data_IF_333865874444
#
_entry.id   IF_333865874444
#
_cell.length_a   1.000
_cell.length_b   1.000
_cell.length_c   1.000
_cell.angle_alpha   90.00
_cell.angle_beta   90.00
_cell.angle_gamma   90.00
#
_symmetry.space_group_name_H-M   'P 1'
#
loop_
_entity.id
_entity.type
_entity.pdbx_description
1 polymer ?
#
# COMPACT_ATOMS: atom_id res chain seq x y z
N UNK A 1 -1.04 -22.55 -16.13
CA UNK A 1 -0.95 -21.01 -16.02
C UNK A 1 -2.29 -20.65 -14.96
N UNK A 2 -3.43 -21.38 -15.16
CA UNK A 2 -4.62 -20.21 -13.81
C UNK A 2 -4.38 -20.01 -12.96
N UNK A 3 -3.91 -20.74 -11.68
CA UNK A 3 -2.92 -20.77 -10.51
C UNK A 3 -2.00 -19.37 -10.33
N UNK A 4 -0.90 -20.02 -10.99
CA UNK A 4 -0.09 -18.42 -11.18
C UNK A 4 -1.11 -16.99 -11.02
N UNK A 5 -1.44 -16.98 -12.43
CA UNK A 5 -2.24 -15.88 -12.36
C UNK A 5 -3.22 -15.40 -11.43
N UNK A 6 -3.98 -16.15 -11.10
CA UNK A 6 -4.96 -16.00 -9.90
C UNK A 6 -4.24 -15.74 -8.61
N UNK A 7 -3.24 -16.51 -7.89
CA UNK A 7 -2.42 -15.92 -6.52
C UNK A 7 -1.93 -14.22 -7.18
N UNK A 8 -1.48 -14.38 -8.50
CA UNK A 8 -0.73 -12.54 -8.99
C UNK A 8 -2.19 -11.89 -8.91
N UNK A 9 -3.21 -11.79 -9.30
CA UNK A 9 -4.52 -11.48 -9.23
C UNK A 9 -4.62 -10.90 -7.84
N UNK A 10 -5.11 -11.79 -7.04
CA UNK A 10 -4.85 -11.56 -5.49
C UNK A 10 -3.83 -10.95 -5.06
N UNK A 11 -3.03 -11.30 -5.01
CA UNK A 11 -1.74 -10.66 -4.48
C UNK A 11 -2.29 -8.66 -5.19
N UNK A 12 -2.03 -8.47 -6.13
CA UNK A 12 -2.29 -7.45 -6.60
C UNK A 12 -3.56 -6.58 -5.68
N UNK A 13 -5.35 -7.42 -5.49
CA UNK A 13 -5.52 -7.07 -4.52
C UNK A 13 -5.88 -6.84 -3.34
N UNK A 14 -4.48 -7.14 -2.66
CA UNK A 14 -4.48 -7.01 -1.56
C UNK A 14 -3.09 -5.86 -1.78
N UNK A 15 -2.02 -5.76 -2.13
CA UNK A 15 -1.73 -4.53 -2.62
C UNK A 15 -2.38 -3.33 -2.47
N UNK A 16 -3.90 -3.40 -3.50
CA UNK A 16 -4.56 -1.77 -3.86
C UNK A 16 -5.53 -1.78 -2.71
N UNK A 17 -5.97 -3.17 -1.31
CA UNK A 17 -6.32 -2.74 -0.68
C UNK A 17 -5.68 -1.82 0.72
N UNK A 18 -4.54 -2.48 0.81
CA UNK A 18 -3.44 -1.97 1.54
C UNK A 18 -3.29 -0.49 0.66
N UNK A 19 -3.05 0.15 -0.58
CA UNK A 19 -3.05 1.49 -0.36
C UNK A 19 -3.88 2.35 -0.52
N UNK A 20 -5.06 1.70 -0.42
CA UNK A 20 -6.53 2.49 -0.24
C UNK A 20 -6.98 2.78 1.63
N UNK A 21 -6.22 1.70 2.22
CA UNK A 21 -5.89 1.65 3.75
C UNK A 21 -5.15 3.05 3.69
N UNK A 22 -3.86 3.40 3.71
CA UNK A 22 -3.27 4.21 3.74
C UNK A 22 -3.35 5.11 3.63
N UNK A 23 -3.96 5.67 2.13
CA UNK A 23 -5.00 7.09 2.17
C UNK A 23 -5.83 7.46 2.99
N UNK A 24 -6.89 6.51 3.47
CA UNK A 24 -7.65 6.77 4.15
C UNK A 24 -6.97 7.34 5.49
N UNK A 25 -6.16 6.39 6.60
CA UNK A 25 -5.77 6.80 7.48
C UNK A 25 -4.85 8.35 7.21
N UNK A 26 -4.09 8.66 5.91
CA UNK A 26 -3.07 9.52 5.96
C UNK A 26 -4.49 11.16 5.52
N UNK A 27 -5.64 10.74 4.79
CA UNK A 27 -6.90 11.77 4.87
C UNK A 27 -7.07 11.25 6.59
N UNK A 28 -7.28 10.38 7.23
CA UNK A 28 -7.96 10.90 8.93
C UNK A 28 -6.99 11.63 9.70
N UNK A 29 -5.50 11.66 9.50
CA UNK A 29 -4.09 12.64 10.27
C UNK A 29 -4.79 13.99 9.76
N UNK A 30 -4.73 14.19 8.34
CA UNK A 30 -5.07 15.80 7.94
C UNK A 30 -6.20 16.04 8.30
N UNK A 31 -7.51 15.35 8.56
CA UNK A 31 -8.75 15.95 9.21
C UNK A 31 -8.56 15.99 10.62
N UNK A 32 -7.50 15.56 12.01
CA UNK A 32 -7.12 15.39 12.65
C UNK A 32 -6.37 17.21 12.95
N UNK A 33 -5.32 16.73 12.14
CA UNK A 33 -4.33 18.48 12.39
C UNK A 33 -5.13 19.77 12.19
N UNK A 34 -5.92 19.33 11.35
CA UNK A 34 -6.94 20.53 10.18
C UNK A 34 -7.79 21.06 11.88
N UNK A 35 -8.59 20.08 12.90
CA UNK A 35 -8.87 20.28 13.98
C UNK A 35 -8.33 20.45 15.31
N UNK A 36 -6.26 20.29 15.22
CA UNK A 36 -5.60 20.85 16.20
C UNK A 36 -5.34 22.06 15.96
N UNK A 37 -5.44 22.42 14.29
CA UNK A 37 -4.76 24.39 14.41
C UNK A 37 -6.20 24.68 14.36
N UNK A 38 -7.21 24.57 14.44
CA UNK A 38 -8.44 25.30 14.43
C UNK A 38 -8.20 25.59 16.49
N UNK A 39 -8.27 24.45 16.77
CA UNK A 39 -8.38 24.24 18.36
C UNK A 39 -7.13 25.38 18.79
N UNK A 40 -6.07 25.18 18.50
CA UNK A 40 -4.84 26.00 18.44
C UNK A 40 -5.16 27.64 18.13
N UNK A 41 -5.95 27.86 17.33
CA UNK A 41 -6.46 29.11 16.75
C UNK A 41 -7.43 29.84 18.01
N UNK A 42 -8.85 28.94 18.25
CA UNK A 42 -9.65 28.99 19.05
C UNK A 42 -9.01 29.39 20.50
N UNK A 43 -8.44 28.71 21.12
CA UNK A 43 -7.60 29.08 22.09
C UNK A 43 -6.75 30.33 22.28
N UNK A 44 -5.81 30.32 21.24
CA UNK A 44 -4.81 32.19 20.96
C UNK A 44 -6.31 32.56 21.03
N UNK A 45 -7.73 33.04 20.48
CA UNK A 45 -8.25 33.65 20.31
C UNK A 45 -8.66 34.27 22.05
N UNK A 46 -8.99 33.24 22.67
CA UNK A 46 -9.39 33.35 24.27
C UNK A 46 -8.91 33.58 24.87
N UNK A 47 -7.24 33.34 24.41
CA UNK A 47 -5.93 33.96 25.31
C UNK A 47 -6.07 35.49 24.95
N UNK A 48 -6.42 36.40 24.14
CA UNK A 48 -6.21 37.66 23.62
C UNK A 48 -7.47 38.31 24.37
N UNK A 49 -8.84 37.69 24.42
CA UNK A 49 -9.87 38.04 24.71
C UNK A 49 -9.99 38.31 26.26
N UNK A 50 -9.33 37.26 27.14
CA UNK A 50 -9.55 37.49 28.31
C UNK A 50 -8.63 37.57 29.79
N UNK A 51 -7.62 37.28 29.23
CA UNK A 51 -6.59 37.25 29.96
C UNK A 51 -6.12 38.83 30.85
N UNK A 52 -6.80 39.98 30.08
CA UNK A 52 -7.36 41.18 31.21
C UNK A 52 -8.03 41.58 31.21
N UNK A 53 -8.80 40.42 31.69
CA UNK A 53 -10.26 40.59 31.99
C UNK A 53 -10.46 40.28 33.62
N UNK A 54 -11.94 40.74 34.12
CA UNK A 54 -11.94 40.15 35.50
C UNK A 54 -12.52 38.71 35.22
N UNK A 55 -13.05 37.84 34.12
CA UNK A 55 -13.22 36.63 34.12
C UNK A 55 -11.78 35.65 34.22
N UNK A 56 -10.85 36.32 34.15
CA UNK A 56 -9.33 35.41 34.13
C UNK A 56 -9.65 33.92 34.80
N UNK A 57 -10.06 34.06 35.71
CA UNK A 57 -10.31 32.34 36.24
C UNK A 57 -11.11 31.72 35.63
N UNK A 58 -12.46 32.00 34.47
CA UNK A 58 -12.42 31.08 33.96
C UNK A 58 -11.76 30.42 32.58
N UNK A 59 -11.13 31.02 32.44
CA UNK A 59 -9.81 31.28 31.42
C UNK A 59 -9.19 29.81 31.34
N UNK A 60 -8.56 29.80 33.07
CA UNK A 60 -7.98 28.94 33.93
C UNK A 60 -8.45 27.44 33.06
N UNK A 61 -9.90 27.10 33.87
CA UNK A 61 -9.98 25.79 33.07
C UNK A 61 -10.66 25.49 31.97
N UNK A 62 -11.04 26.68 31.41
CA UNK A 62 -10.67 26.04 29.89
C UNK A 62 -9.43 26.11 29.03
N UNK A 63 -8.89 26.51 29.12
CA UNK A 63 -7.34 25.76 29.03
C UNK A 63 -7.04 24.76 29.23
N UNK A 64 -7.34 24.48 30.58
CA UNK A 64 -7.20 23.02 31.43
C UNK A 64 -7.54 22.04 30.13
N UNK A 65 -9.02 22.40 29.28
CA UNK A 65 -10.00 21.38 29.11
C UNK A 65 -9.54 21.58 27.57
N UNK A 66 -8.90 22.49 27.09
CA UNK A 66 -8.24 22.63 25.43
C UNK A 66 -6.66 21.80 25.53
N UNK A 67 -5.90 22.20 26.53
CA UNK A 67 -4.75 21.33 26.41
C UNK A 67 -4.97 19.94 26.56
N UNK A 68 -5.93 19.11 27.43
CA UNK A 68 -6.39 17.93 27.20
C UNK A 68 -6.54 17.51 26.14
N UNK A 69 -7.65 18.09 25.19
CA UNK A 69 -7.83 17.80 23.90
C UNK A 69 -7.15 17.94 22.80
N UNK A 70 -5.93 18.95 23.08
CA UNK A 70 -4.81 19.12 22.38
C UNK A 70 -3.85 17.55 22.56
N UNK A 71 -3.76 17.35 23.68
CA UNK A 71 -3.05 15.92 24.07
C UNK A 71 -3.57 14.87 23.45
N UNK A 72 -5.32 14.77 23.20
CA UNK A 72 -5.86 13.50 23.06
C UNK A 72 -5.42 13.50 21.35
N UNK A 73 -5.86 14.70 20.31
CA UNK A 73 -5.84 14.98 19.07
C UNK A 73 -4.70 14.51 18.55
N UNK A 74 -3.14 15.14 19.50
CA UNK A 74 -1.89 14.09 19.10
C UNK A 74 -1.57 12.79 19.38
N UNK A 75 -1.85 12.14 20.29
CA UNK A 75 -2.28 11.27 20.96
C UNK A 75 -2.73 9.88 19.65
N UNK A 76 -3.85 10.14 19.26
CA UNK A 76 -4.78 10.17 18.17
C UNK A 76 -3.83 9.82 16.84
N UNK A 77 -3.25 11.29 16.26
CA UNK A 77 -2.76 11.64 15.19
C UNK A 77 -1.24 10.10 15.43
N UNK A 78 -0.60 10.36 16.55
CA UNK A 78 0.39 9.52 16.78
C UNK A 78 0.24 8.07 16.74
N UNK A 79 -1.31 6.98 16.75
CA UNK A 79 -1.38 6.87 16.80
C UNK A 79 -1.84 5.99 14.93
N UNK A 80 -1.94 6.62 14.99
CA UNK A 80 -2.71 6.55 13.36
C UNK A 80 -1.18 6.37 12.55
N UNK A 81 -0.29 7.41 12.69
CA UNK A 81 1.26 7.23 12.39
C UNK A 81 1.83 5.82 12.29
N UNK A 82 1.38 5.23 13.55
CA UNK A 82 2.36 4.31 13.87
C UNK A 82 1.59 2.94 12.86
N UNK A 83 0.05 2.94 12.48
CA UNK A 83 -0.68 2.21 12.04
C UNK A 83 -0.53 2.55 10.33
N UNK A 84 0.05 3.49 9.56
CA UNK A 84 0.63 3.72 8.68
C UNK A 84 2.02 2.99 8.48
N UNK A 85 2.68 3.40 9.06
CA UNK A 85 4.40 2.57 9.38
C UNK A 85 4.11 1.34 9.12
N UNK A 86 2.99 0.77 9.83
CA UNK A 86 2.67 -0.73 9.76
C UNK A 86 2.19 -1.42 8.27
N UNK A 87 1.35 -0.72 7.82
CA UNK A 87 0.87 -1.00 6.86
C UNK A 87 1.23 -0.39 5.55
N UNK A 88 2.49 0.01 5.24
CA UNK A 88 3.88 0.25 4.84
C UNK A 88 4.28 -0.75 4.72
N UNK A 89 4.96 -1.25 5.84
CA UNK A 89 5.57 -2.56 5.89
C UNK A 89 4.89 -3.92 5.32
N UNK A 90 3.58 -3.83 5.30
CA UNK A 90 3.23 -5.13 5.06
C UNK A 90 3.20 -4.89 3.57
N UNK A 91 2.64 -3.77 2.94
CA UNK A 91 2.71 -3.29 1.45
C UNK A 91 4.08 -3.55 1.11
N UNK A 92 5.17 -3.64 1.05
CA UNK A 92 6.28 -3.93 1.09
C UNK A 92 6.81 -5.85 1.04
N UNK A 93 5.99 -6.09 2.08
CA UNK A 93 5.77 -7.68 2.41
C UNK A 93 5.19 -8.77 1.11
N UNK A 94 3.85 -7.96 0.84
CA UNK A 94 3.13 -9.05 -0.19
C UNK A 94 3.65 -8.04 -1.56
N UNK A 95 4.28 -6.61 -1.97
CA UNK A 95 5.07 -6.38 -2.70
C UNK A 95 6.30 -7.42 -3.46
N UNK A 96 6.95 -7.73 -2.27
CA UNK A 96 7.96 -9.06 -2.37
C UNK A 96 7.42 -9.76 -2.84
N UNK A 97 6.56 -10.72 -2.31
CA UNK A 97 5.66 -11.62 -2.58
C UNK A 97 5.38 -11.81 -4.23
N UNK A 98 4.65 -10.60 -4.21
CA UNK A 98 4.26 -10.67 -5.99
C UNK A 98 5.13 -10.53 -6.88
N UNK A 99 6.32 -9.87 -6.85
CA UNK A 99 7.04 -10.16 -7.44
C UNK A 99 7.92 -11.55 -7.66
N UNK A 100 7.98 -12.42 -6.30
CA UNK A 100 8.48 -13.86 -6.29
C UNK A 100 7.31 -14.59 -7.36
N UNK A 101 5.88 -14.36 -7.21
CA UNK A 101 5.04 -14.65 -8.55
C UNK A 101 5.13 -14.64 -9.65
N UNK A 102 5.65 -13.23 -9.87
CA UNK A 102 5.30 -12.84 -11.43
C UNK A 102 6.73 -13.46 -11.65
N UNK A 103 7.75 -13.71 -11.26
CA UNK A 103 9.21 -13.86 -11.28
C UNK A 103 8.91 -15.78 -11.74
N UNK A 104 7.97 -16.54 -10.98
CA UNK A 104 7.78 -17.98 -11.43
C UNK A 104 7.26 -18.17 -12.44
N UNK A 105 6.14 -17.11 -12.90
CA UNK A 105 5.47 -17.42 -14.32
C UNK A 105 6.71 -16.93 -15.54
N UNK A 106 7.17 -15.86 -15.03
CA UNK A 106 8.03 -15.68 -16.48
C UNK A 106 9.42 -16.54 -16.69
N UNK A 107 9.73 -17.25 -15.72
CA UNK A 107 10.52 -18.76 -15.71
C UNK A 107 9.90 -19.93 -16.07
N UNK A 108 8.38 -20.32 -16.09
CA UNK A 108 7.66 -21.23 -16.50
C UNK A 108 7.27 -20.85 -17.95
N UNK A 109 6.96 -19.81 -18.16
CA UNK A 109 6.67 -19.54 -19.78
C UNK A 109 7.78 -19.66 -20.30
N UNK A 110 9.09 -19.05 -20.09
CA UNK A 110 10.30 -19.22 -20.50
C UNK A 110 10.34 -20.89 -20.98
N UNK A 111 10.52 -21.87 -19.98
CA UNK A 111 10.49 -23.15 -20.17
C UNK A 111 9.56 -23.89 -21.49
N UNK A 112 8.51 -22.97 -20.96
CA UNK A 112 6.87 -23.26 -21.78
C UNK A 112 7.68 -23.16 -23.22
N UNK A 113 8.27 -21.98 -23.75
CA UNK A 113 8.43 -21.45 -24.91
C UNK A 113 9.81 -22.40 -25.68
N UNK A 114 10.68 -22.92 -24.47
CA UNK A 114 11.95 -23.53 -25.31
C UNK A 114 11.28 -25.11 -25.46
N UNK A 115 10.84 -25.61 -24.61
CA UNK A 115 9.93 -27.28 -24.42
C UNK A 115 9.35 -27.07 -26.55
N UNK A 116 8.42 -26.02 -26.72
CA UNK A 116 7.65 -25.63 -28.28
C UNK A 116 8.59 -25.93 -29.04
N UNK A 117 10.07 -24.91 -28.91
CA UNK A 117 10.77 -25.14 -30.06
C UNK A 117 11.54 -26.19 -30.60
N UNK A 118 11.92 -26.77 -29.19
CA UNK A 118 12.31 -28.13 -29.39
C UNK A 118 11.88 -28.80 -29.79
N UNK A 119 10.36 -29.07 -29.62
CA UNK A 119 9.32 -30.12 -30.09
C UNK A 119 9.27 -29.70 -31.80
N UNK A 120 9.23 -28.54 -32.59
CA UNK A 120 8.70 -28.10 -33.64
C UNK A 120 10.20 -28.03 -34.30
N UNK A 121 11.45 -28.18 -33.94
CA UNK A 121 12.73 -28.05 -34.31
C UNK A 121 12.36 -29.66 -34.63
N UNK A 122 12.24 -30.57 -33.50
CA UNK A 122 12.42 -32.26 -34.05
C UNK A 122 11.46 -32.92 -34.78
N UNK A 123 10.20 -31.82 -34.93
CA UNK A 123 9.04 -32.22 -36.08
C UNK A 123 9.65 -32.11 -37.14
N UNK A 124 10.37 -30.79 -37.58
CA UNK A 124 11.25 -30.35 -38.64
C UNK A 124 11.82 -31.47 -39.35
N UNK A 125 12.97 -31.58 -38.15
CA UNK A 125 13.97 -32.73 -38.43
C UNK A 125 13.46 -34.13 -39.46
N UNK A 126 12.49 -34.27 -38.28
CA UNK A 126 12.01 -35.67 -39.02
C UNK A 126 11.28 -35.70 -40.18
N UNK A 127 10.31 -34.27 -40.67
CA UNK A 127 10.21 -34.43 -41.66
C UNK A 127 11.20 -34.40 -42.94
N UNK A 128 12.50 -33.52 -42.70
CA UNK A 128 13.83 -33.69 -43.40
C UNK A 128 14.09 -34.75 -43.57
N UNK A 129 14.41 -35.66 -42.98
CA UNK A 129 14.88 -37.21 -42.87
C UNK A 129 14.21 -37.96 -43.09
N UNK A 130 12.28 -38.04 -43.03
CA UNK A 130 11.61 -38.81 -43.85
C UNK A 130 11.64 -38.44 -45.41
N UNK A 131 11.55 -36.77 -46.25
CA UNK A 131 11.84 -36.51 -47.30
C UNK A 131 13.44 -37.20 -48.17
N UNK A 132 14.32 -36.70 -46.93
CA UNK A 132 15.40 -37.12 -47.63
C UNK A 132 15.76 -38.84 -48.27
N UNK A 133 15.03 -39.91 -47.25
CA UNK A 133 14.96 -41.26 -47.61
C UNK A 133 14.03 -41.66 -48.36
N UNK A 134 13.10 -40.53 -48.76
CA UNK A 134 12.00 -41.20 -49.89
C UNK A 134 12.57 -41.13 -51.07
N UNK A 135 13.22 -39.71 -51.40
CA UNK A 135 14.11 -39.11 -52.53
C UNK A 135 15.20 -39.96 -52.91
N UNK A 136 15.39 -40.86 -52.28
CA UNK A 136 17.00 -41.65 -52.01
C UNK A 136 16.49 -43.56 -52.93
N UNK A 137 14.94 -44.01 -53.55
CA UNK A 137 14.89 -44.88 -53.61
C UNK A 137 14.47 -44.38 -55.00
#
# INVERSE_FOLDING_TARGET
>A
MKTLNTLIKLQKSKLNSLRTLISRLETQIALLEKKLTQLQQEKKQELEEYVNTKYSYILEQYLTVIDKREYDLNQNIQTIAKEILNSERKLHTEYSELKKYEIALKNKLRKEFLAKQKLETNMLDEISITRFSSNKL
#
